data_IF_705972102630
#
_entry.id   IF_705972102630
#
_cell.length_a   1.000
_cell.length_b   1.000
_cell.length_c   1.000
_cell.angle_alpha   90.00
_cell.angle_beta   90.00
_cell.angle_gamma   90.00
#
_symmetry.space_group_name_H-M   'P 1'
#
loop_
_entity.id
_entity.type
_entity.pdbx_description
1 polymer ?
#
# COMPACT_ATOMS: atom_id res chain seq x y z
N UNK A 1 76.73 25.10 39.99
CA UNK A 1 76.36 23.60 40.28
C UNK A 1 77.06 22.65 40.69
N UNK A 2 77.17 22.20 41.90
CA UNK A 2 77.85 21.51 42.49
C UNK A 2 77.78 19.53 42.18
N UNK A 3 78.49 19.39 41.55
CA UNK A 3 79.66 18.41 41.94
C UNK A 3 79.42 16.64 42.65
N UNK A 4 79.88 16.46 42.08
CA UNK A 4 79.40 14.72 42.67
C UNK A 4 81.26 14.18 42.33
N UNK A 5 81.73 13.49 43.01
CA UNK A 5 83.30 13.22 43.14
C UNK A 5 83.18 11.87 43.60
N UNK A 6 83.83 10.78 42.79
CA UNK A 6 83.93 9.29 42.79
C UNK A 6 84.52 9.06 44.37
N UNK A 7 84.25 7.69 44.51
CA UNK A 7 85.94 7.05 44.72
C UNK A 7 85.39 5.54 45.96
N UNK A 8 85.78 4.46 45.13
CA UNK A 8 85.10 2.97 46.08
C UNK A 8 86.49 2.43 46.44
N UNK A 9 85.92 1.68 47.89
CA UNK A 9 87.01 0.89 48.35
C UNK A 9 86.38 -0.22 49.34
N UNK A 10 87.21 -1.49 48.87
CA UNK A 10 86.31 -2.60 49.31
C UNK A 10 87.19 -3.08 50.69
N UNK A 11 86.56 -3.57 51.69
CA UNK A 11 87.24 -5.13 52.38
C UNK A 11 86.31 -5.39 53.58
N UNK A 12 85.56 -7.00 53.52
CA UNK A 12 86.01 -8.17 54.34
C UNK A 12 85.33 -8.07 55.45
N UNK A 13 85.00 -9.28 56.35
CA UNK A 13 83.62 -10.14 56.88
C UNK A 13 83.85 -10.79 58.06
N UNK A 14 82.24 -10.88 58.65
CA UNK A 14 82.40 -11.95 59.39
C UNK A 14 81.06 -12.47 59.86
N UNK A 15 80.81 -13.90 60.21
CA UNK A 15 79.67 -14.63 60.26
C UNK A 15 79.84 -15.06 61.69
N UNK A 16 79.25 -16.01 62.35
CA UNK A 16 77.49 -16.01 63.03
C UNK A 16 77.22 -16.75 64.52
N UNK A 17 76.08 -16.16 65.37
CA UNK A 17 76.05 -17.12 66.29
C UNK A 17 74.84 -16.89 66.63
N UNK A 18 73.87 -17.91 66.56
CA UNK A 18 72.61 -18.42 67.51
C UNK A 18 73.18 -19.44 68.30
N UNK A 19 71.96 -18.76 69.40
CA UNK A 19 71.45 -19.74 70.55
C UNK A 19 71.20 -18.98 71.36
N UNK A 20 70.01 -18.99 72.57
CA UNK A 20 69.27 -20.06 72.37
C UNK A 20 68.06 -19.57 73.11
N UNK A 21 66.80 -19.84 73.51
CA UNK A 21 65.34 -19.27 74.12
C UNK A 21 64.68 -20.79 74.37
N UNK A 22 64.17 -21.14 75.66
CA UNK A 22 63.59 -21.78 76.05
C UNK A 22 61.72 -21.77 75.83
N UNK A 23 61.64 -23.30 75.73
CA UNK A 23 59.97 -22.89 75.98
C UNK A 23 59.32 -23.43 77.02
N UNK A 24 58.22 -22.51 77.68
CA UNK A 24 57.27 -23.23 78.55
C UNK A 24 55.74 -23.08 77.82
N UNK A 25 54.78 -24.08 78.86
CA UNK A 25 53.80 -24.25 77.56
C UNK A 25 52.15 -24.13 77.08
N UNK A 26 51.72 -24.61 76.10
CA UNK A 26 50.79 -23.90 75.29
C UNK A 26 49.94 -23.84 76.23
N UNK A 27 48.84 -22.69 75.67
CA UNK A 27 47.19 -22.16 76.18
C UNK A 27 46.54 -22.91 75.12
N UNK A 28 45.70 -23.83 75.25
CA UNK A 28 44.32 -24.14 74.34
C UNK A 28 44.11 -23.50 73.63
N UNK A 29 44.17 -23.05 72.32
CA UNK A 29 43.59 -22.20 70.95
C UNK A 29 42.16 -22.62 71.34
N UNK A 30 41.60 -21.43 71.39
CA UNK A 30 40.06 -21.48 71.14
C UNK A 30 39.74 -21.42 69.63
N UNK A 31 39.21 -21.98 68.76
CA UNK A 31 38.56 -22.45 67.80
C UNK A 31 37.90 -20.86 67.84
N UNK A 32 37.84 -19.72 66.39
CA UNK A 32 37.49 -18.86 66.25
C UNK A 32 35.90 -19.47 65.71
N UNK A 33 34.89 -19.10 66.61
CA UNK A 33 33.45 -18.66 65.75
C UNK A 33 33.88 -18.64 64.21
N UNK A 34 32.86 -20.15 63.38
CA UNK A 34 32.92 -19.83 61.34
C UNK A 34 32.35 -18.88 61.59
N UNK A 35 33.47 -17.85 60.45
CA UNK A 35 32.93 -16.76 59.91
C UNK A 35 31.58 -16.87 59.54
N UNK A 36 30.88 -15.68 59.76
CA UNK A 36 29.52 -15.55 59.19
C UNK A 36 29.66 -15.49 57.51
N UNK A 37 28.87 -16.56 57.12
CA UNK A 37 29.34 -16.84 55.59
C UNK A 37 29.16 -15.89 54.95
N UNK A 38 29.43 -15.87 53.45
CA UNK A 38 29.39 -14.69 52.40
C UNK A 38 28.00 -14.03 52.48
N UNK A 39 27.88 -12.49 52.82
CA UNK A 39 26.82 -11.92 52.20
C UNK A 39 25.82 -12.37 51.76
N UNK A 40 24.75 -12.44 51.04
CA UNK A 40 24.03 -13.09 50.51
C UNK A 40 22.81 -12.17 50.60
N UNK A 41 22.30 -12.18 48.89
CA UNK A 41 21.07 -11.43 48.72
C UNK A 41 19.66 -11.82 49.53
N UNK A 42 19.02 -11.81 50.00
CA UNK A 42 17.17 -11.92 50.28
C UNK A 42 16.63 -11.08 49.67
N UNK A 43 16.73 -10.11 48.90
CA UNK A 43 15.98 -9.66 48.12
C UNK A 43 16.43 -8.73 47.08
N UNK A 44 15.81 -8.88 45.92
CA UNK A 44 15.92 -7.98 44.46
C UNK A 44 14.64 -6.89 43.88
N UNK A 45 14.95 -5.70 43.86
CA UNK A 45 14.06 -4.91 43.37
C UNK A 45 14.62 -4.48 42.37
N UNK A 46 13.76 -4.10 41.10
CA UNK A 46 13.94 -3.81 40.09
C UNK A 46 13.49 -2.18 39.94
N UNK A 47 14.33 -0.95 39.32
CA UNK A 47 13.68 0.12 38.67
C UNK A 47 14.41 0.72 37.22
N UNK A 48 13.20 1.69 37.32
CA UNK A 48 13.37 1.94 36.02
C UNK A 48 12.80 1.54 34.76
N UNK A 49 11.92 0.25 34.85
CA UNK A 49 11.66 -0.84 34.18
C UNK A 49 10.18 -0.21 34.00
N UNK A 50 9.44 -0.10 32.37
CA UNK A 50 8.24 0.71 31.75
C UNK A 50 7.19 -0.44 31.03
N UNK A 51 8.17 -1.29 30.22
CA UNK A 51 7.45 -2.35 29.18
C UNK A 51 7.60 -3.56 29.77
N UNK A 52 8.66 -3.89 30.56
CA UNK A 52 8.80 -5.09 30.58
C UNK A 52 8.19 -5.02 32.47
N UNK A 53 7.79 -6.22 33.09
CA UNK A 53 7.74 -6.55 34.61
C UNK A 53 8.97 -6.56 35.08
N UNK A 54 9.00 -6.58 36.65
CA UNK A 54 10.25 -6.43 37.52
C UNK A 54 10.81 -7.99 37.29
N UNK A 55 9.70 -9.14 37.51
CA UNK A 55 9.83 -10.10 37.33
C UNK A 55 11.02 -11.02 36.39
N UNK A 56 10.29 -10.32 34.66
CA UNK A 56 10.89 -10.23 34.06
C UNK A 56 12.61 -10.35 33.68
N UNK A 57 12.77 -9.08 34.33
CA UNK A 57 14.33 -8.45 34.33
C UNK A 57 14.91 -9.33 35.53
N UNK A 58 14.38 -9.98 36.72
CA UNK A 58 15.12 -10.59 37.82
C UNK A 58 15.61 -11.78 37.04
N UNK A 59 14.70 -12.49 35.95
CA UNK A 59 14.67 -13.90 35.12
C UNK A 59 15.94 -13.75 34.01
N UNK A 60 15.54 -12.75 33.43
CA UNK A 60 17.00 -12.57 32.50
C UNK A 60 18.07 -12.53 32.88
N UNK A 61 18.34 -11.38 33.92
CA UNK A 61 19.51 -11.22 35.00
C UNK A 61 19.97 -12.45 35.38
N UNK A 62 19.46 -13.89 35.25
CA UNK A 62 19.71 -14.82 36.67
C UNK A 62 20.34 -14.98 37.87
N UNK A 63 19.43 -13.75 38.14
CA UNK A 63 19.74 -13.60 39.68
C UNK A 63 19.26 -14.15 40.75
N UNK A 64 19.49 -14.81 41.81
CA UNK A 64 18.67 -15.52 42.49
C UNK A 64 18.88 -14.89 44.09
N UNK A 65 17.57 -15.20 44.63
CA UNK A 65 17.51 -15.38 46.40
C UNK A 65 18.47 -15.96 46.55
N UNK A 66 19.27 -15.89 47.80
CA UNK A 66 20.83 -16.96 48.26
C UNK A 66 21.85 -16.69 47.46
N UNK A 67 22.01 -15.96 46.53
CA UNK A 67 23.17 -15.53 45.72
C UNK A 67 24.17 -14.73 46.36
N UNK A 68 25.19 -14.73 45.95
CA UNK A 68 26.32 -13.52 47.26
C UNK A 68 25.81 -12.56 46.40
N UNK A 69 26.36 -11.66 47.29
CA UNK A 69 26.13 -10.08 47.60
C UNK A 69 27.57 -9.36 47.17
N UNK A 70 28.19 -10.28 45.98
CA UNK A 70 29.38 -9.60 45.35
C UNK A 70 29.31 -9.12 44.05
N UNK A 71 30.11 -8.43 43.40
CA UNK A 71 30.50 -7.28 42.29
C UNK A 71 30.38 -8.71 40.97
N UNK A 72 30.85 -9.90 41.16
CA UNK A 72 31.04 -10.33 40.34
C UNK A 72 29.52 -10.71 39.47
N UNK A 73 28.46 -11.08 40.56
CA UNK A 73 27.21 -11.15 40.58
C UNK A 73 26.47 -10.52 39.65
N UNK A 74 26.70 -9.51 40.18
CA UNK A 74 26.37 -8.19 39.84
C UNK A 74 26.83 -8.18 38.32
N UNK A 75 27.91 -8.13 38.21
CA UNK A 75 28.43 -7.82 36.82
C UNK A 75 28.21 -8.80 35.89
N UNK A 76 27.97 -10.16 36.06
CA UNK A 76 27.24 -11.09 35.79
C UNK A 76 25.90 -11.40 34.86
N UNK A 77 25.58 -10.44 35.92
CA UNK A 77 23.24 -10.30 35.90
C UNK A 77 23.47 -9.30 34.74
N UNK A 78 24.19 -7.98 34.77
CA UNK A 78 24.70 -6.31 33.56
C UNK A 78 24.82 -7.24 32.36
N UNK A 79 25.55 -8.59 32.67
CA UNK A 79 25.90 -8.83 31.18
C UNK A 79 24.65 -8.98 30.24
N UNK A 80 24.28 -10.13 31.44
CA UNK A 80 23.03 -10.98 30.88
C UNK A 80 21.58 -10.25 30.32
N UNK A 81 21.47 -8.90 30.97
CA UNK A 81 20.77 -8.35 30.76
C UNK A 81 20.91 -6.92 29.00
N UNK A 82 22.33 -6.71 29.83
CA UNK A 82 22.50 -5.86 28.51
C UNK A 82 22.44 -6.76 27.15
N UNK A 83 23.27 -8.05 27.09
CA UNK A 83 23.07 -9.34 25.89
C UNK A 83 21.50 -9.31 25.60
N UNK A 84 20.32 -9.41 26.35
CA UNK A 84 19.10 -9.45 25.91
C UNK A 84 19.17 -8.86 24.43
N UNK A 85 19.77 -6.85 24.92
CA UNK A 85 19.25 -5.74 23.75
C UNK A 85 18.09 -5.09 23.82
N UNK A 86 17.65 -5.36 24.87
CA UNK A 86 16.23 -5.29 25.49
C UNK A 86 16.38 -3.37 26.67
N UNK A 87 17.92 -3.42 27.27
CA UNK A 87 17.86 -2.66 28.04
C UNK A 87 19.32 -1.56 27.60
N UNK A 88 19.21 -0.32 27.48
CA UNK A 88 20.09 0.16 26.95
C UNK A 88 21.30 0.60 28.54
N UNK A 89 20.70 0.08 29.43
CA UNK A 89 21.76 0.55 30.55
C UNK A 89 21.43 -0.42 32.17
N UNK A 90 22.30 -1.07 32.72
CA UNK A 90 22.38 -1.60 34.09
C UNK A 90 23.27 -1.00 34.90
N UNK A 91 22.59 -0.61 36.22
CA UNK A 91 23.60 -0.25 36.94
C UNK A 91 22.80 -1.35 38.50
N UNK A 92 23.43 -0.88 39.38
CA UNK A 92 22.90 -2.21 40.70
C UNK A 92 23.59 -1.22 41.96
N UNK A 93 23.07 -1.23 43.15
CA UNK A 93 23.09 -1.35 44.52
C UNK A 93 22.67 -1.96 45.41
N UNK A 94 23.23 -2.31 46.75
CA UNK A 94 23.46 -3.49 48.03
C UNK A 94 23.31 -2.82 49.18
N UNK A 95 22.63 -2.92 49.89
CA UNK A 95 22.38 -2.60 50.94
C UNK A 95 21.81 -3.41 52.57
N UNK A 96 22.54 -3.51 53.23
CA UNK A 96 21.90 -4.42 54.08
C UNK A 96 20.77 -4.62 54.65
N UNK A 97 19.92 -5.51 55.03
CA UNK A 97 18.32 -5.78 55.42
C UNK A 97 18.66 -5.33 56.89
N UNK A 98 17.04 -4.95 57.32
CA UNK A 98 17.10 -4.47 58.73
C UNK A 98 17.33 -6.03 59.43
N UNK A 99 18.09 -5.96 60.76
CA UNK A 99 17.86 -6.87 61.39
C UNK A 99 19.15 -7.79 61.18
N UNK A 100 20.22 -7.38 60.02
CA UNK A 100 21.61 -8.18 59.70
C UNK A 100 21.58 -9.34 59.21
N UNK A 101 20.30 -10.24 58.44
CA UNK A 101 20.09 -11.23 57.64
C UNK A 101 20.03 -11.05 56.50
N UNK A 102 21.38 -10.67 55.71
CA UNK A 102 21.71 -10.60 54.13
C UNK A 102 21.16 -9.12 53.57
N UNK A 103 21.26 -9.17 52.46
CA UNK A 103 21.43 -7.45 51.63
C UNK A 103 19.82 -7.86 50.30
N UNK A 104 19.44 -6.80 50.79
CA UNK A 104 18.45 -6.44 49.20
C UNK A 104 19.58 -5.75 48.24
N UNK A 105 19.25 -6.32 46.88
CA UNK A 105 19.74 -5.74 45.63
C UNK A 105 19.37 -4.57 44.98
N UNK A 106 18.89 -3.91 44.50
CA UNK A 106 18.45 -2.77 43.61
C UNK A 106 18.93 -2.75 42.01
N UNK A 107 18.45 -3.14 41.41
CA UNK A 107 18.87 -3.45 39.75
C UNK A 107 18.34 -1.74 39.33
N UNK A 108 18.91 -1.34 38.95
CA UNK A 108 18.65 0.20 38.33
C UNK A 108 18.66 0.10 36.41
N UNK A 109 17.31 0.07 36.07
CA UNK A 109 17.92 -0.18 34.68
C UNK A 109 17.19 1.07 33.57
N UNK A 110 17.67 0.76 32.37
CA UNK A 110 17.15 1.36 31.29
C UNK A 110 16.82 1.05 30.23
N UNK A 111 15.37 1.09 29.94
CA UNK A 111 14.74 -0.12 28.73
C UNK A 111 14.98 1.05 27.60
N UNK A 112 15.52 0.34 26.38
CA UNK A 112 15.45 0.63 24.80
C UNK A 112 14.15 2.16 24.46
N UNK A 113 14.51 2.99 24.59
CA UNK A 113 13.36 4.13 24.09
C UNK A 113 12.22 3.64 23.27
N UNK A 114 12.65 2.57 22.10
CA UNK A 114 11.53 2.79 20.39
C UNK A 114 11.33 0.93 20.90
N UNK A 115 9.84 0.44 20.97
CA UNK A 115 9.23 -0.51 21.18
C UNK A 115 8.09 -0.43 19.57
N UNK A 116 8.63 -1.39 18.41
CA UNK A 116 7.55 -1.39 17.25
C UNK A 116 6.76 -2.71 17.07
N UNK A 117 6.06 -3.11 16.70
CA UNK A 117 5.40 -3.89 15.92
C UNK A 117 6.16 -4.50 15.23
N UNK A 118 6.60 -6.01 14.58
CA UNK A 118 7.22 -6.28 14.03
C UNK A 118 6.37 -7.45 12.42
N UNK A 119 6.66 -7.30 11.23
CA UNK A 119 6.16 -8.43 10.42
C UNK A 119 7.17 -8.36 9.47
N UNK A 120 7.09 -10.12 8.99
CA UNK A 120 7.61 -10.73 7.87
C UNK A 120 7.42 -9.74 6.22
N UNK A 121 8.24 -9.62 5.83
CA UNK A 121 8.17 -9.30 4.56
C UNK A 121 8.95 -9.79 3.30
N UNK A 122 8.34 -10.43 2.70
CA UNK A 122 9.17 -11.63 1.65
C UNK A 122 9.02 -12.80 1.50
N UNK A 123 8.53 -13.25 2.82
CA UNK A 123 9.23 -14.91 3.77
C UNK A 123 8.04 -15.45 3.35
N UNK A 124 7.38 -15.99 2.49
CA UNK A 124 6.23 -16.93 2.05
C UNK A 124 6.73 -18.10 2.88
N UNK A 125 7.63 -18.97 2.66
CA UNK A 125 7.93 -20.40 3.25
C UNK A 125 7.80 -19.96 5.20
N UNK A 126 7.26 -18.82 5.26
CA UNK A 126 7.51 -18.61 7.33
C UNK A 126 6.38 -17.97 7.78
N UNK A 127 5.57 -18.80 7.99
CA UNK A 127 4.26 -18.10 9.14
C UNK A 127 4.43 -17.05 10.16
N UNK A 128 3.95 -16.03 10.18
CA UNK A 128 4.22 -14.93 11.52
C UNK A 128 3.91 -15.87 13.25
N UNK A 129 2.78 -16.31 12.64
CA UNK A 129 2.35 -17.29 14.11
C UNK A 129 3.47 -18.78 14.51
N UNK A 130 4.00 -18.95 13.44
CA UNK A 130 5.20 -20.19 13.38
C UNK A 130 6.23 -19.18 14.17
N UNK A 131 6.71 -18.62 13.56
CA UNK A 131 7.83 -17.41 13.68
C UNK A 131 7.74 -17.11 15.20
N UNK A 132 6.57 -16.27 15.87
CA UNK A 132 6.24 -16.26 17.06
C UNK A 132 6.07 -17.11 17.79
N UNK A 133 5.78 -18.07 17.74
CA UNK A 133 5.63 -19.35 18.43
C UNK A 133 7.42 -19.64 19.30
N UNK A 134 7.99 -19.88 18.17
CA UNK A 134 9.44 -20.15 17.95
C UNK A 134 10.03 -19.19 18.92
N UNK A 135 9.87 -17.55 18.77
CA UNK A 135 10.81 -16.93 19.18
C UNK A 135 10.23 -16.64 20.87
N UNK A 136 9.33 -16.59 21.12
CA UNK A 136 8.74 -16.71 22.41
C UNK A 136 9.58 -17.86 23.24
N UNK A 137 9.90 -18.67 22.81
CA UNK A 137 10.59 -19.94 24.05
C UNK A 137 12.26 -19.56 23.43
N UNK A 138 12.86 -19.32 22.83
CA UNK A 138 14.47 -19.01 21.84
C UNK A 138 14.90 -17.69 22.83
N UNK A 139 14.05 -16.24 22.16
CA UNK A 139 14.47 -15.19 22.17
C UNK A 139 13.84 -14.02 23.66
N UNK A 140 14.40 -13.94 24.51
CA UNK A 140 13.96 -13.25 25.63
C UNK A 140 13.51 -12.14 25.56
N UNK A 141 12.08 -12.20 26.67
CA UNK A 141 11.43 -10.97 26.23
C UNK A 141 10.66 -10.56 24.92
N UNK A 142 10.59 -11.89 24.44
CA UNK A 142 9.82 -11.65 23.27
C UNK A 142 8.19 -11.21 23.10
N UNK A 143 7.81 -10.52 22.22
CA UNK A 143 6.59 -10.48 22.04
C UNK A 143 5.65 -9.62 21.26
N UNK A 144 4.84 -8.71 21.33
CA UNK A 144 4.17 -8.31 19.56
C UNK A 144 4.83 -6.89 19.68
N UNK A 145 5.80 -6.47 20.31
CA UNK A 145 6.47 -5.10 20.15
C UNK A 145 7.66 -5.72 20.30
N UNK A 146 8.64 -5.25 19.82
CA UNK A 146 10.05 -5.51 20.38
C UNK A 146 11.30 -4.42 20.14
N UNK A 147 11.98 -4.14 21.12
CA UNK A 147 12.99 -3.13 20.95
C UNK A 147 13.59 -2.94 19.65
N UNK A 148 14.22 -1.73 19.22
CA UNK A 148 14.63 -1.16 18.06
C UNK A 148 16.28 -1.50 17.94
N UNK A 149 16.82 -1.75 19.30
CA UNK A 149 17.63 -2.38 19.50
C UNK A 149 18.82 -3.08 18.32
N UNK A 150 19.68 -2.79 17.67
CA UNK A 150 20.60 -3.76 16.41
C UNK A 150 20.98 -4.74 17.33
N UNK A 151 21.11 -5.30 18.43
CA UNK A 151 21.27 -6.22 19.00
C UNK A 151 20.00 -7.17 19.36
N UNK A 152 18.44 -7.09 19.54
CA UNK A 152 17.68 -7.70 19.70
C UNK A 152 17.06 -8.20 18.14
N UNK A 153 17.02 -7.25 17.51
CA UNK A 153 17.01 -7.05 15.82
C UNK A 153 17.10 -7.86 15.25
N UNK A 154 18.97 -8.49 15.79
CA UNK A 154 19.99 -9.02 14.61
C UNK A 154 19.64 -10.73 15.18
N UNK A 155 19.50 -11.00 16.75
CA UNK A 155 18.88 -11.77 17.41
C UNK A 155 17.61 -12.80 16.69
N UNK A 156 15.98 -11.59 16.76
CA UNK A 156 15.14 -12.02 15.88
C UNK A 156 15.50 -12.44 14.63
N UNK A 157 16.29 -11.71 13.59
CA UNK A 157 16.55 -11.80 12.39
C UNK A 157 17.09 -13.57 11.89
N UNK A 158 18.32 -13.53 13.07
CA UNK A 158 18.84 -14.68 13.15
C UNK A 158 18.48 -16.01 13.24
N UNK A 159 17.38 -15.89 14.04
CA UNK A 159 16.20 -16.70 14.26
C UNK A 159 15.72 -17.32 12.94
N UNK A 160 14.87 -16.45 12.14
CA UNK A 160 13.86 -16.43 11.33
C UNK A 160 15.01 -17.09 10.18
N UNK A 161 16.72 -16.55 9.88
CA UNK A 161 17.52 -17.13 8.95
C UNK A 161 17.64 -18.48 9.24
N UNK A 162 17.28 -19.33 10.66
CA UNK A 162 17.98 -20.46 10.56
C UNK A 162 16.43 -21.65 10.48
N UNK A 163 15.26 -21.09 10.97
CA UNK A 163 14.28 -21.16 10.46
C UNK A 163 13.28 -21.42 8.80
N UNK A 164 14.19 -20.47 8.52
CA UNK A 164 14.52 -20.48 6.54
C UNK A 164 15.40 -21.43 6.17
N UNK A 165 16.73 -21.72 6.95
CA UNK A 165 17.70 -22.59 6.39
C UNK A 165 16.91 -24.15 6.75
N UNK A 166 16.07 -24.66 7.49
CA UNK A 166 15.16 -25.36 7.90
C UNK A 166 14.86 -26.07 6.85
N UNK A 167 14.23 -24.96 6.10
CA UNK A 167 13.06 -25.38 4.55
C UNK A 167 13.93 -25.04 3.45
N UNK A 168 15.14 -25.09 3.54
CA UNK A 168 16.33 -25.13 2.64
C UNK A 168 15.87 -23.46 2.18
N UNK A 169 15.60 -22.62 2.80
CA UNK A 169 15.86 -21.23 2.22
C UNK A 169 17.48 -20.49 2.89
N UNK A 170 18.21 -20.19 2.09
CA UNK A 170 19.47 -19.64 2.50
C UNK A 170 19.31 -18.12 1.84
N UNK A 171 18.47 -17.78 2.04
CA UNK A 171 18.63 -16.30 1.16
C UNK A 171 18.57 -15.40 2.58
N UNK A 172 19.79 -14.30 2.99
CA UNK A 172 20.00 -13.31 3.61
C UNK A 172 18.79 -12.50 4.27
N UNK A 173 18.44 -12.74 5.43
CA UNK A 173 17.72 -12.12 6.44
C UNK A 173 18.05 -10.52 7.19
N UNK A 174 17.34 -9.63 7.20
CA UNK A 174 17.54 -8.79 7.81
C UNK A 174 16.66 -7.89 8.51
N UNK A 175 16.92 -6.94 9.64
CA UNK A 175 15.66 -6.34 9.73
C UNK A 175 15.82 -4.77 9.57
N UNK A 176 14.77 -4.49 9.83
CA UNK A 176 15.00 -3.19 9.57
C UNK A 176 13.45 -2.02 9.53
N UNK A 177 13.66 -0.94 10.03
CA UNK A 177 12.63 -0.32 10.55
C UNK A 177 12.21 0.68 9.77
N UNK A 178 10.83 0.55 9.63
CA UNK A 178 10.31 1.09 8.56
C UNK A 178 8.56 1.62 8.76
N UNK A 179 8.16 2.55 7.86
CA UNK A 179 6.49 2.92 8.06
C UNK A 179 5.89 1.98 7.32
N UNK A 180 4.72 1.54 7.53
CA UNK A 180 4.05 0.64 6.87
C UNK A 180 3.02 1.49 7.26
N UNK A 181 1.97 1.40 6.09
CA UNK A 181 0.55 1.75 5.66
C UNK A 181 0.79 3.08 5.64
N UNK A 182 -0.04 3.92 6.35
CA UNK A 182 -0.03 5.31 6.63
C UNK A 182 0.63 6.03 7.92
N UNK A 183 0.91 5.47 9.08
CA UNK A 183 1.13 6.20 9.94
C UNK A 183 1.99 4.67 11.27
N UNK A 184 2.51 3.68 10.48
CA UNK A 184 2.66 2.21 11.69
C UNK A 184 3.84 2.07 11.53
N UNK A 185 4.65 2.45 12.37
CA UNK A 185 6.53 2.14 12.13
C UNK A 185 6.56 0.83 12.41
N UNK A 186 7.22 0.18 11.96
CA UNK A 186 7.41 -1.20 12.46
C UNK A 186 8.78 -2.34 12.23
N UNK A 187 9.16 -3.11 13.12
CA UNK A 187 10.45 -3.55 12.42
C UNK A 187 10.32 -5.13 11.65
N UNK A 188 10.40 -4.73 10.28
CA UNK A 188 10.50 -5.51 8.94
C UNK A 188 11.44 -6.53 9.34
N UNK A 189 11.44 -7.89 8.64
CA UNK A 189 12.19 -8.66 8.59
C UNK A 189 12.01 -9.60 7.14
N UNK A 190 13.11 -9.50 6.88
CA UNK A 190 13.12 -9.42 5.07
C UNK A 190 14.37 -9.97 4.14
N UNK A 191 14.50 -10.16 3.15
CA UNK A 191 15.51 -10.11 2.50
C UNK A 191 16.18 -8.79 2.34
N UNK A 192 17.67 -8.78 2.22
CA UNK A 192 18.62 -7.68 2.42
C UNK A 192 18.77 -7.22 1.31
N UNK A 193 18.25 -7.56 -0.11
CA UNK A 193 18.03 -7.44 -1.47
C UNK A 193 16.77 -7.04 -1.41
N UNK A 194 16.83 -5.82 -2.54
CA UNK A 194 15.41 -4.99 -2.74
C UNK A 194 14.55 -6.03 -3.80
N UNK A 195 13.37 -5.79 -3.76
CA UNK A 195 12.05 -6.66 -4.08
C UNK A 195 12.78 -6.36 -5.79
N UNK A 196 12.48 -7.85 -6.57
CA UNK A 196 12.49 -8.25 -7.97
C UNK A 196 11.72 -7.06 -8.80
N UNK A 197 12.02 -6.74 -9.68
CA UNK A 197 11.20 -6.08 -10.72
C UNK A 197 10.00 -6.73 -11.11
N UNK A 198 8.94 -6.82 -11.82
CA UNK A 198 7.78 -7.27 -13.06
C UNK A 198 8.84 -7.22 -14.16
N UNK A 199 8.77 -8.47 -14.75
CA UNK A 199 9.46 -8.40 -16.37
C UNK A 199 8.46 -9.10 -17.06
N UNK A 200 7.60 -9.81 -16.63
CA UNK A 200 6.55 -10.84 -17.24
C UNK A 200 5.95 -10.84 -16.67
N UNK A 201 4.60 -11.37 -17.22
CA UNK A 201 3.14 -11.19 -16.62
C UNK A 201 2.35 -12.03 -17.73
N UNK A 202 1.75 -13.40 -16.85
CA UNK A 202 1.30 -14.43 -17.23
C UNK A 202 -0.73 -14.69 -17.03
N UNK A 203 -1.04 -15.07 -17.57
CA UNK A 203 -2.47 -15.33 -16.71
C UNK A 203 -2.68 -16.85 -17.27
N UNK A 204 -3.48 -17.84 -16.13
CA UNK A 204 -3.58 -19.20 -16.20
C UNK A 204 -5.17 -19.13 -15.98
N UNK A 205 -5.65 -19.79 -16.43
CA UNK A 205 -7.43 -19.87 -16.36
C UNK A 205 -8.52 -18.92 -17.02
N UNK A 206 -7.87 -17.95 -17.66
CA UNK A 206 -8.52 -16.61 -18.50
C UNK A 206 -9.04 -17.43 -20.22
N UNK A 207 -10.05 -17.38 -19.86
CA UNK A 207 -10.67 -17.76 -21.09
C UNK A 207 -11.96 -17.22 -22.08
N UNK A 208 -12.50 -16.25 -20.77
CA UNK A 208 -13.84 -15.74 -21.43
C UNK A 208 -12.92 -14.01 -22.49
N UNK A 209 -11.78 -13.78 -21.61
CA UNK A 209 -11.42 -12.83 -22.24
C UNK A 209 -10.14 -13.33 -22.51
N UNK A 210 -9.66 -12.42 -24.06
CA UNK A 210 -8.68 -12.93 -24.28
C UNK A 210 -6.90 -12.44 -23.77
N UNK A 211 -6.25 -13.75 -23.08
CA UNK A 211 -5.81 -13.16 -22.23
C UNK A 211 -4.16 -12.31 -22.91
N UNK A 212 -4.30 -11.84 -24.25
CA UNK A 212 -3.24 -10.69 -24.79
C UNK A 212 -3.67 -9.61 -24.26
N UNK A 213 -5.45 -9.69 -24.02
CA UNK A 213 -6.17 -8.22 -24.03
C UNK A 213 -5.42 -7.86 -21.99
N UNK A 214 -5.37 -9.42 -21.32
CA UNK A 214 -5.22 -9.22 -19.96
C UNK A 214 -3.63 -8.71 -20.22
N UNK A 215 -2.88 -9.37 -20.22
CA UNK A 215 -1.44 -9.41 -20.21
C UNK A 215 -1.34 -8.09 -20.96
N UNK A 216 -1.61 -7.21 -21.95
CA UNK A 216 -1.42 -5.82 -22.32
C UNK A 216 -1.75 -4.43 -20.91
N UNK A 217 -3.03 -4.68 -20.70
CA UNK A 217 -3.79 -3.82 -19.67
C UNK A 217 -3.04 -4.20 -18.23
N UNK A 218 -2.80 -5.12 -18.00
CA UNK A 218 -1.28 -5.47 -16.59
C UNK A 218 -0.23 -4.93 -17.04
N UNK A 219 0.73 -5.23 -18.19
CA UNK A 219 1.66 -4.83 -18.71
C UNK A 219 2.37 -3.62 -18.53
N UNK A 220 1.37 -2.78 -18.62
CA UNK A 220 1.30 -0.60 -19.12
C UNK A 220 1.75 -0.60 -17.46
N UNK A 221 1.30 -1.42 -16.55
CA UNK A 221 1.17 -0.74 -15.01
C UNK A 221 2.16 -1.55 -14.29
N UNK A 222 2.52 -2.77 -14.90
CA UNK A 222 3.07 -3.43 -13.67
C UNK A 222 4.80 -3.72 -14.46
N UNK A 223 4.89 -3.88 -15.64
CA UNK A 223 6.22 -4.00 -16.35
C UNK A 223 7.74 -3.13 -15.13
N UNK A 224 8.29 -3.62 -14.96
CA UNK A 224 9.48 -2.55 -14.58
C UNK A 224 9.34 -2.27 -13.01
N UNK A 225 8.14 -2.16 -12.47
CA UNK A 225 8.03 -1.91 -10.87
C UNK A 225 8.63 -3.22 -10.29
N UNK A 226 8.67 -3.06 -8.49
CA UNK A 226 9.31 -3.79 -7.79
C UNK A 226 8.27 -5.03 -7.52
N UNK A 227 7.84 -6.09 -7.26
CA UNK A 227 7.46 -6.93 -7.15
C UNK A 227 6.95 -6.98 -5.44
N UNK A 228 5.79 -5.95 -5.32
CA UNK A 228 5.65 -6.74 -3.60
C UNK A 228 4.07 -7.04 -4.02
N UNK A 229 3.31 -8.34 -3.28
CA UNK A 229 2.39 -8.91 -3.33
C UNK A 229 0.93 -8.07 -3.39
N UNK A 230 0.98 -7.41 -2.20
CA UNK A 230 -0.12 -6.43 -1.45
C UNK A 230 -0.40 -5.32 -3.52
N UNK A 231 0.56 -5.15 -3.35
CA UNK A 231 0.71 -3.92 -4.37
C UNK A 231 0.28 -4.36 -5.96
N UNK A 232 1.24 -5.67 -6.83
CA UNK A 232 0.33 -6.36 -7.68
C UNK A 232 -0.78 -6.68 -7.66
N UNK A 233 -1.37 -7.18 -6.59
CA UNK A 233 -2.98 -7.59 -6.21
C UNK A 233 -3.86 -6.39 -6.62
N UNK A 234 -3.26 -5.14 -6.29
CA UNK A 234 -4.29 -3.52 -6.27
C UNK A 234 -4.30 -3.76 -7.81
N UNK A 235 -2.90 -3.11 -8.65
CA UNK A 235 -3.15 -3.72 -10.00
C UNK A 235 -3.86 -4.69 -10.61
N UNK A 236 -4.03 -5.83 -10.21
CA UNK A 236 -5.39 -6.75 -10.77
C UNK A 236 -6.32 -6.30 -10.41
N UNK A 237 -6.85 -6.06 -9.37
CA UNK A 237 -8.37 -5.04 -8.92
C UNK A 237 -8.46 -3.79 -9.66
N UNK A 238 -7.55 -3.17 -9.74
CA UNK A 238 -7.73 -1.81 -10.62
C UNK A 238 -7.57 -2.16 -11.98
N UNK A 239 -6.56 -2.71 -12.94
CA UNK A 239 -6.89 -3.42 -14.49
C UNK A 239 -8.00 -4.32 -14.78
N UNK A 240 -7.53 -5.12 -14.18
CA UNK A 240 -8.17 -6.64 -14.67
C UNK A 240 -9.39 -6.92 -14.42
N UNK A 241 -9.81 -6.63 -12.96
CA UNK A 241 -11.27 -6.85 -12.26
C UNK A 241 -12.44 -6.23 -13.34
N UNK A 242 -11.64 -4.66 -13.65
CA UNK A 242 -12.74 -3.93 -14.56
C UNK A 242 -12.83 -5.04 -15.90
N UNK A 243 -12.41 -5.42 -16.09
CA UNK A 243 -12.58 -5.97 -17.49
C UNK A 243 -13.41 -7.22 -17.63
N UNK A 244 -13.26 -8.53 -16.36
CA UNK A 244 -14.03 -9.26 -15.95
C UNK A 244 -15.20 -8.73 -15.92
N UNK A 245 -16.00 -7.50 -14.98
CA UNK A 245 -16.71 -6.71 -14.47
C UNK A 245 -17.46 -6.61 -15.56
N UNK A 246 -17.39 -5.81 -16.95
CA UNK A 246 -17.45 -6.00 -18.23
C UNK A 246 -18.97 -6.42 -18.60
N UNK A 247 -18.07 -7.86 -19.06
CA UNK A 247 -19.16 -9.14 -19.39
C UNK A 247 -19.50 -9.93 -18.39
N UNK A 248 -19.73 -9.08 -17.38
CA UNK A 248 -20.33 -9.97 -16.61
C UNK A 248 -19.80 -10.86 -15.46
N UNK A 249 -18.66 -11.04 -15.59
CA UNK A 249 -17.80 -12.37 -14.31
C UNK A 249 -17.29 -11.21 -13.37
N UNK A 250 -18.40 -10.94 -12.71
CA UNK A 250 -18.66 -10.14 -10.90
C UNK A 250 -18.03 -11.12 -10.25
N UNK A 251 -17.77 -11.92 -10.09
CA UNK A 251 -16.90 -12.90 -9.18
C UNK A 251 -15.97 -13.52 -9.45
N UNK A 252 -14.96 -12.67 -10.46
CA UNK A 252 -13.75 -13.17 -10.64
C UNK A 252 -12.81 -13.36 -9.66
N UNK A 253 -11.63 -14.27 -9.77
CA UNK A 253 -10.72 -14.11 -8.81
C UNK A 253 -9.57 -13.68 -9.37
N UNK A 254 -8.45 -13.25 -8.62
CA UNK A 254 -7.03 -14.20 -8.72
C UNK A 254 -6.69 -14.75 -7.93
N UNK A 255 -6.81 -16.11 -7.05
CA UNK A 255 -6.49 -16.79 -6.11
C UNK A 255 -4.99 -17.00 -6.38
N UNK A 256 -4.73 -17.18 -6.63
CA UNK A 256 -3.07 -17.81 -6.50
C UNK A 256 -1.78 -16.63 -7.71
N UNK A 257 -0.79 -16.21 -6.93
CA UNK A 257 0.49 -15.62 -7.81
C UNK A 257 1.78 -16.41 -7.75
N UNK A 258 2.11 -17.01 -8.60
CA UNK A 258 2.96 -17.49 -8.54
C UNK A 258 4.32 -16.54 -9.15
N UNK A 259 5.28 -16.61 -9.02
CA UNK A 259 6.11 -15.90 -8.88
C UNK A 259 7.81 -16.42 -9.10
N UNK A 260 8.49 -16.82 -10.22
CA UNK A 260 9.48 -17.14 -10.48
C UNK A 260 10.33 -16.23 -11.14
N UNK A 261 11.77 -16.62 -10.86
CA UNK A 261 12.76 -15.78 -11.53
C UNK A 261 12.39 -15.84 -13.35
N UNK A 262 12.62 -14.41 -13.54
CA UNK A 262 12.82 -14.88 -15.03
C UNK A 262 13.83 -15.08 -15.64
N UNK A 263 13.81 -16.66 -16.58
CA UNK A 263 15.28 -16.68 -17.69
C UNK A 263 15.58 -15.76 -18.18
N UNK A 264 15.38 -14.87 -18.87
CA UNK A 264 15.26 -14.00 -19.95
C UNK A 264 16.37 -12.32 -20.07
N UNK A 265 15.27 -11.99 -18.34
CA UNK A 265 16.12 -10.77 -17.84
C UNK A 265 15.82 -10.78 -16.77
N UNK A 266 16.44 -9.64 -16.09
CA UNK A 266 16.64 -9.59 -14.04
C UNK A 266 15.42 -8.53 -13.94
N UNK A 267 14.76 -9.75 -13.27
CA UNK A 267 13.46 -9.66 -12.76
C UNK A 267 12.66 -10.64 -12.59
N UNK A 268 11.47 -10.92 -12.18
CA UNK A 268 10.43 -12.29 -12.23
C UNK A 268 9.46 -12.19 -13.30
N UNK A 269 9.06 -13.39 -13.52
CA UNK A 269 7.73 -13.29 -14.30
C UNK A 269 6.45 -14.05 -13.05
N UNK A 270 5.49 -13.14 -13.02
CA UNK A 270 4.60 -13.27 -12.32
C UNK A 270 3.11 -13.79 -13.32
N UNK A 271 2.72 -15.34 -12.50
CA UNK A 271 1.30 -16.17 -13.24
C UNK A 271 0.80 -16.27 -12.20
N UNK A 272 -0.34 -15.11 -12.91
CA UNK A 272 -1.62 -15.66 -12.06
C UNK A 272 -2.30 -16.21 -12.50
N UNK A 273 -3.01 -16.85 -11.58
CA UNK A 273 -4.10 -18.18 -11.51
C UNK A 273 -5.82 -17.25 -11.58
N UNK A 274 -6.89 -17.39 -12.51
CA UNK A 274 -7.72 -16.52 -12.91
C UNK A 274 -9.19 -17.82 -12.54
N UNK A 275 -9.28 -17.30 -11.60
CA UNK A 275 -10.75 -18.23 -11.42
C UNK A 275 -12.18 -17.16 -12.41
N UNK A 276 -12.15 -17.39 -13.06
CA UNK A 276 -13.43 -16.39 -13.69
C UNK A 276 -14.59 -15.97 -12.64
N UNK A 277 -15.40 -17.18 -12.06
CA UNK A 277 -16.44 -17.07 -11.53
C UNK A 277 -17.55 -17.23 -13.14
N UNK A 278 -18.55 -17.65 -12.64
CA UNK A 278 -20.29 -17.66 -13.14
C UNK A 278 -20.39 -16.46 -13.66
N UNK A 279 -21.12 -16.59 -14.98
CA UNK A 279 -21.83 -15.77 -15.73
C UNK A 279 -22.62 -14.96 -15.26
N UNK A 280 -22.81 -13.79 -14.55
CA UNK A 280 -24.04 -12.91 -14.38
C UNK A 280 -24.86 -12.87 -15.97
N UNK A 281 -26.56 -13.04 -15.70
CA UNK A 281 -27.61 -12.00 -16.66
C UNK A 281 -27.56 -11.19 -16.07
N UNK A 282 -28.22 -10.12 -17.25
CA UNK A 282 -29.30 -9.28 -16.84
C UNK A 282 -30.53 -9.40 -16.59
N UNK A 283 -31.23 -9.61 -15.73
CA UNK A 283 -32.33 -9.60 -14.91
C UNK A 283 -33.40 -8.29 -15.43
N UNK A 284 -33.62 -6.90 -14.71
CA UNK A 284 -33.81 -6.07 -15.57
C UNK A 284 -33.39 -4.60 -15.45
N UNK A 285 -34.04 -3.64 -16.29
CA UNK A 285 -33.27 -2.43 -16.52
C UNK A 285 -34.33 -1.54 -16.08
N UNK A 286 -34.92 -0.68 -15.27
CA UNK A 286 -35.28 0.41 -14.88
C UNK A 286 -35.08 1.80 -15.15
N UNK A 287 -35.58 2.44 -16.00
CA UNK A 287 -35.50 3.48 -16.30
C UNK A 287 -36.54 4.40 -15.36
N UNK A 288 -35.97 6.32 -14.84
CA UNK A 288 -36.74 6.48 -14.41
C UNK A 288 -36.26 8.48 -15.00
N UNK A 289 -37.29 9.00 -14.83
CA UNK A 289 -36.70 10.66 -14.42
C UNK A 289 -36.87 11.12 -16.10
N UNK A 290 -36.99 9.77 -17.00
CA UNK A 290 -37.04 10.39 -18.64
C UNK A 290 -38.11 11.46 -19.16
N UNK A 291 -37.30 12.02 -20.31
CA UNK A 291 -38.47 13.20 -20.82
C UNK A 291 -39.17 12.64 -21.85
N UNK A 292 -38.59 10.99 -22.50
CA UNK A 292 -39.32 10.77 -23.53
C UNK A 292 -40.53 9.64 -22.81
N UNK A 293 -40.95 8.78 -23.96
CA UNK A 293 -41.65 7.71 -23.65
C UNK A 293 -40.63 6.40 -23.09
N UNK A 294 -40.92 5.63 -21.94
CA UNK A 294 -40.41 4.66 -21.53
C UNK A 294 -40.12 3.62 -22.23
N UNK A 295 -40.96 3.28 -23.42
CA UNK A 295 -40.91 2.21 -24.62
C UNK A 295 -40.03 2.55 -25.41
N UNK A 296 -39.88 3.88 -25.92
CA UNK A 296 -39.08 4.29 -26.46
C UNK A 296 -37.63 4.03 -26.29
N UNK A 297 -37.63 4.75 -24.89
CA UNK A 297 -36.55 4.30 -24.52
C UNK A 297 -35.18 2.89 -24.50
N UNK A 298 -36.46 1.96 -23.94
CA UNK A 298 -36.52 0.08 -23.57
C UNK A 298 -36.11 -0.03 -25.18
N UNK A 299 -36.25 0.84 -25.71
CA UNK A 299 -36.34 -0.01 -27.61
C UNK A 299 -35.09 0.31 -27.61
N UNK A 300 -34.39 1.75 -28.08
CA UNK A 300 -33.56 2.18 -28.41
C UNK A 300 -32.16 1.51 -27.06
N UNK A 301 -32.52 1.53 -26.09
CA UNK A 301 -31.59 0.86 -24.64
C UNK A 301 -31.12 -0.56 -25.81
N UNK A 302 -32.04 -1.80 -26.35
CA UNK A 302 -31.97 -2.71 -26.31
C UNK A 302 -31.16 -3.72 -25.28
N UNK A 303 -32.19 -3.52 -24.31
CA UNK A 303 -31.06 -4.00 -22.98
C UNK A 303 -30.17 -5.44 -23.09
N UNK A 304 -30.86 -6.81 -23.58
CA UNK A 304 -30.57 -8.08 -23.91
C UNK A 304 -30.81 -8.31 -22.38
N UNK A 305 -32.27 -8.29 -22.15
CA UNK A 305 -32.65 -9.13 -21.08
C UNK A 305 -32.73 -10.15 -20.80
N UNK A 306 -32.35 -11.29 -19.83
CA UNK A 306 -31.43 -12.50 -19.77
C UNK A 306 -30.55 -12.91 -20.11
N UNK A 307 -29.76 -12.22 -21.44
CA UNK A 307 -28.54 -12.57 -21.61
C UNK A 307 -27.35 -12.28 -20.61
N UNK A 308 -26.39 -12.67 -20.82
CA UNK A 308 -25.00 -12.32 -19.98
C UNK A 308 -24.88 -10.97 -20.31
N UNK A 309 -25.33 -10.40 -19.29
CA UNK A 309 -24.96 -9.03 -18.77
C UNK A 309 -23.31 -8.42 -19.47
N UNK A 310 -23.90 -6.98 -20.12
CA UNK A 310 -22.46 -6.61 -20.96
C UNK A 310 -22.62 -5.33 -20.88
N UNK A 311 -21.94 -4.13 -19.33
CA UNK A 311 -21.45 -3.05 -19.27
C UNK A 311 -21.92 -1.93 -20.30
N UNK A 312 -20.54 -2.60 -21.07
CA UNK A 312 -20.66 -1.89 -22.27
C UNK A 312 -21.24 -1.70 -23.25
N UNK A 313 -21.98 -2.43 -23.62
CA UNK A 313 -23.30 -2.49 -24.13
C UNK A 313 -24.65 -1.86 -23.28
N UNK A 314 -24.74 -1.66 -22.17
CA UNK A 314 -25.47 -0.58 -21.04
C UNK A 314 -25.36 0.10 -21.39
N UNK A 315 -24.24 0.65 -21.46
CA UNK A 315 -23.38 1.99 -21.00
C UNK A 315 -24.09 2.93 -22.41
N UNK A 316 -23.54 2.23 -23.96
CA UNK A 316 -23.87 2.61 -24.78
C UNK A 316 -25.39 2.55 -24.91
N UNK A 317 -26.25 1.82 -24.55
CA UNK A 317 -27.70 2.07 -24.94
C UNK A 317 -28.21 3.16 -24.41
N UNK A 318 -27.61 2.95 -22.79
CA UNK A 318 -28.30 4.88 -21.82
C UNK A 318 -27.70 5.92 -22.73
N UNK A 319 -26.53 6.29 -23.33
CA UNK A 319 -25.65 7.14 -24.57
C UNK A 319 -26.83 7.28 -25.14
N UNK A 320 -27.22 6.30 -25.86
CA UNK A 320 -27.91 6.58 -27.04
C UNK A 320 -29.50 7.41 -26.98
N UNK A 321 -30.06 7.12 -25.56
CA UNK A 321 -31.18 7.31 -25.09
C UNK A 321 -30.86 9.03 -24.85
N UNK A 322 -29.94 9.26 -24.00
CA UNK A 322 -29.29 10.73 -24.16
C UNK A 322 -29.06 11.26 -25.39
N UNK A 323 -28.21 10.90 -25.99
CA UNK A 323 -28.59 11.55 -27.73
C UNK A 323 -29.96 11.52 -28.27
N UNK A 324 -30.77 10.62 -28.14
CA UNK A 324 -32.03 11.12 -27.92
C UNK A 324 -32.85 12.41 -27.62
N UNK A 325 -32.71 12.37 -26.37
CA UNK A 325 -33.51 13.59 -25.26
C UNK A 325 -32.35 14.74 -25.69
N UNK A 326 -31.28 14.67 -26.15
CA UNK A 326 -30.57 16.03 -27.09
C UNK A 326 -31.13 16.67 -28.12
N UNK A 327 -31.38 15.54 -29.05
CA UNK A 327 -32.54 15.59 -29.87
C UNK A 327 -33.52 16.61 -29.85
N UNK A 328 -34.13 16.48 -28.76
CA UNK A 328 -35.80 17.14 -28.05
C UNK A 328 -35.25 18.35 -27.19
N UNK A 329 -34.27 19.09 -27.23
CA UNK A 329 -33.61 20.25 -26.54
C UNK A 329 -33.08 19.56 -24.95
N UNK A 330 -32.95 18.73 -24.33
CA UNK A 330 -32.57 18.71 -23.21
C UNK A 330 -30.76 18.85 -23.42
N UNK A 331 -30.16 19.28 -23.81
CA UNK A 331 -28.81 19.69 -23.56
C UNK A 331 -27.94 18.57 -22.66
N UNK A 332 -28.40 19.51 -21.38
CA UNK A 332 -27.35 19.39 -20.03
C UNK A 332 -28.41 17.75 -19.37
N UNK A 333 -28.71 16.66 -20.15
CA UNK A 333 -28.99 15.54 -19.66
C UNK A 333 -28.14 14.61 -18.77
N UNK A 334 -28.00 14.48 -17.61
CA UNK A 334 -27.88 13.82 -17.29
C UNK A 334 -28.57 12.38 -16.30
N UNK A 335 -27.38 11.36 -15.59
CA UNK A 335 -27.94 10.40 -15.17
C UNK A 335 -27.37 10.18 -13.67
N UNK A 336 -27.61 9.02 -13.15
CA UNK A 336 -27.22 8.12 -12.00
C UNK A 336 -27.76 6.61 -12.25
N UNK A 337 -26.63 5.83 -12.93
CA UNK A 337 -27.04 4.35 -12.33
C UNK A 337 -26.44 3.92 -11.00
N UNK A 338 -27.23 2.40 -11.11
CA UNK A 338 -27.14 1.79 -9.29
C UNK A 338 -27.34 -0.27 -10.32
N UNK A 339 -26.68 -0.68 -9.65
CA UNK A 339 -26.64 -2.17 -9.86
C UNK A 339 -26.96 -2.72 -8.47
N UNK A 340 -27.72 -4.08 -9.07
CA UNK A 340 -28.35 -4.88 -8.03
C UNK A 340 -28.26 -6.20 -8.20
N UNK A 341 -26.80 -6.71 -7.32
CA UNK A 341 -26.45 -8.25 -7.72
C UNK A 341 -27.53 -8.98 -6.78
N UNK A 342 -27.80 -9.87 -7.58
CA UNK A 342 -28.75 -11.07 -6.79
C UNK A 342 -27.41 -12.57 -7.22
N UNK A 343 -26.37 -12.62 -6.02
CA UNK A 343 -25.56 -13.99 -6.36
C UNK A 343 -26.33 -15.09 -6.49
N UNK A 344 -27.32 -15.29 -5.92
CA UNK A 344 -28.16 -17.06 -5.98
C UNK A 344 -28.37 -16.94 -7.37
N UNK A 345 -29.63 -16.00 -8.22
CA UNK A 345 -29.85 -16.05 -9.17
C UNK A 345 -28.88 -16.01 -10.47
N UNK A 346 -27.49 -15.48 -9.63
CA UNK A 346 -26.68 -15.04 -10.86
C UNK A 346 -27.39 -13.73 -11.81
N UNK A 347 -28.30 -12.86 -11.41
CA UNK A 347 -28.86 -12.10 -12.14
C UNK A 347 -27.77 -10.44 -11.63
N UNK A 348 -28.12 -9.56 -12.72
CA UNK A 348 -28.14 -8.13 -12.45
C UNK A 348 -29.31 -7.30 -12.78
N UNK A 349 -29.75 -6.59 -12.07
CA UNK A 349 -30.57 -5.35 -12.30
C UNK A 349 -30.59 -4.39 -12.31
N UNK A 350 -30.34 -3.30 -13.32
CA UNK A 350 -29.94 -2.13 -13.38
C UNK A 350 -31.16 -0.61 -12.96
N UNK A 351 -30.80 -0.28 -12.85
CA UNK A 351 -31.57 1.18 -12.42
C UNK A 351 -30.59 2.39 -12.78
N UNK A 352 -31.64 2.95 -13.86
CA UNK A 352 -31.38 4.49 -14.41
C UNK A 352 -32.01 5.54 -14.22
N UNK A 353 -31.47 6.58 -13.21
CA UNK A 353 -32.03 7.80 -13.01
C UNK A 353 -31.66 8.47 -14.05
N UNK A 354 -32.67 9.42 -14.69
CA UNK A 354 -32.11 10.93 -15.51
C UNK A 354 -32.53 12.10 -14.89
N UNK A 355 -31.86 12.71 -14.99
CA UNK A 355 -32.63 14.09 -14.88
C UNK A 355 -32.18 14.83 -16.02
N UNK A 356 -33.34 15.01 -16.68
CA UNK A 356 -33.27 15.76 -17.93
C UNK A 356 -32.97 17.45 -18.07
N UNK A 357 -33.05 18.05 -16.78
CA UNK A 357 -32.27 19.44 -16.89
C UNK A 357 -33.30 20.65 -17.60
N UNK A 358 -33.23 21.06 -17.85
CA UNK A 358 -34.42 22.28 -18.79
C UNK A 358 -33.58 21.72 -20.45
N UNK A 359 -35.22 22.00 -20.81
CA UNK A 359 -35.42 21.82 -22.37
C UNK A 359 -35.25 23.37 -23.19
N UNK A 360 -33.94 23.07 -23.98
CA UNK A 360 -33.29 24.30 -24.67
C UNK A 360 -34.32 24.57 -26.07
N UNK A 361 -34.40 25.50 -25.87
CA UNK A 361 -35.22 26.16 -27.34
C UNK A 361 -33.52 26.92 -28.64
N UNK A 362 -34.14 26.68 -29.73
CA UNK A 362 -33.50 27.04 -31.20
C UNK A 362 -33.63 29.14 -30.63
N UNK A 363 -32.81 29.75 -29.96
CA UNK A 363 -32.40 31.30 -30.21
C UNK A 363 -32.71 31.86 -31.70
N UNK A 364 -31.83 32.35 -32.11
CA UNK A 364 -31.91 33.05 -32.85
C UNK A 364 -30.83 32.00 -33.36
N UNK A 365 -30.99 31.71 -35.24
CA UNK A 365 -30.14 31.55 -36.53
C UNK A 365 -29.75 32.65 -37.24
N UNK A 366 -28.02 32.84 -36.68
CA UNK A 366 -27.30 33.39 -37.74
C UNK A 366 -26.64 32.98 -39.06
N UNK A 367 -26.67 33.38 -40.36
CA UNK A 367 -25.83 32.90 -41.13
C UNK A 367 -24.96 33.76 -41.76
N UNK A 368 -23.35 33.22 -41.72
CA UNK A 368 -22.60 33.89 -41.91
C UNK A 368 -21.70 33.40 -43.35
N UNK A 369 -20.83 34.43 -44.24
CA UNK A 369 -20.18 34.44 -45.22
C UNK A 369 -20.26 33.56 -46.45
N UNK A 370 -22.22 33.43 -46.95
CA UNK A 370 -22.87 33.37 -47.74
C UNK A 370 -23.31 34.86 -48.71
N UNK A 371 -23.38 34.81 -49.59
CA UNK A 371 -24.07 36.29 -50.58
C UNK A 371 -25.49 36.21 -50.25
N UNK A 372 -26.11 37.26 -50.84
CA UNK A 372 -27.36 38.04 -51.02
C UNK A 372 -28.16 37.16 -51.62
N UNK A 373 -27.65 35.97 -52.39
CA UNK A 373 -28.60 35.61 -53.51
C UNK A 373 -28.69 34.07 -52.30
N UNK A 374 -27.41 33.40 -52.03
CA UNK A 374 -27.81 31.97 -51.44
C UNK A 374 -28.09 31.88 -49.49
N UNK A 375 -27.89 32.87 -48.97
CA UNK A 375 -28.11 33.02 -47.68
C UNK A 375 -29.58 32.59 -47.44
N UNK A 376 -30.66 33.50 -48.51
CA UNK A 376 -32.30 32.84 -48.01
C UNK A 376 -32.62 31.60 -48.54
N UNK A 377 -31.80 31.19 -49.49
CA UNK A 377 -31.74 29.76 -49.72
C UNK A 377 -31.54 28.80 -48.81
N UNK A 378 -30.19 28.80 -48.14
CA UNK A 378 -29.98 28.15 -46.82
C UNK A 378 -30.56 28.21 -45.87
N UNK A 379 -31.28 29.34 -45.78
CA UNK A 379 -31.87 30.11 -44.53
C UNK A 379 -33.56 28.85 -44.65
N UNK A 380 -33.89 28.83 -46.27
CA UNK A 380 -35.49 28.06 -46.37
C UNK A 380 -35.03 26.59 -46.00
N UNK A 381 -34.07 26.09 -46.59
CA UNK A 381 -33.51 25.11 -46.50
C UNK A 381 -33.24 24.19 -44.79
N UNK A 382 -33.06 25.12 -44.23
CA UNK A 382 -32.95 25.00 -42.65
C UNK A 382 -34.19 24.99 -42.12
N UNK A 383 -34.67 23.71 -41.67
CA UNK A 383 -35.76 24.04 -41.45
C UNK A 383 -36.41 24.04 -39.67
N UNK A 384 -35.20 23.86 -38.99
CA UNK A 384 -35.48 24.18 -37.37
C UNK A 384 -35.29 25.73 -37.39
N UNK A 385 -36.74 26.18 -36.75
CA UNK A 385 -36.86 27.18 -36.44
C UNK A 385 -36.93 27.83 -34.69
N UNK A 386 -36.88 29.16 -34.65
CA UNK A 386 -36.22 29.82 -33.58
C UNK A 386 -37.64 29.39 -33.01
N UNK A 387 -37.42 29.29 -31.57
CA UNK A 387 -38.81 28.61 -30.59
C UNK A 387 -38.78 27.16 -30.77
N UNK A 388 -38.20 26.29 -31.48
CA UNK A 388 -38.44 24.63 -31.50
C UNK A 388 -37.64 24.36 -30.51
N UNK A 389 -37.77 23.15 -30.39
CA UNK A 389 -36.51 22.52 -29.68
C UNK A 389 -35.29 22.40 -29.95
N UNK A 390 -34.31 22.70 -29.43
CA UNK A 390 -33.14 22.70 -29.87
C UNK A 390 -32.14 21.49 -30.45
N UNK A 391 -32.00 20.99 -31.66
CA UNK A 391 -31.69 19.57 -31.76
C UNK A 391 -30.09 19.70 -32.04
N UNK A 392 -29.36 18.76 -30.92
CA UNK A 392 -28.02 18.98 -31.04
C UNK A 392 -26.88 18.83 -32.03
N UNK A 393 -27.42 17.28 -33.04
CA UNK A 393 -26.59 16.95 -33.90
C UNK A 393 -27.31 17.67 -35.19
N UNK A 394 -28.67 18.57 -35.48
CA UNK A 394 -28.88 19.14 -36.24
C UNK A 394 -28.50 19.90 -37.58
N UNK A 395 -27.44 20.73 -36.85
CA UNK A 395 -27.02 21.66 -37.48
C UNK A 395 -25.78 20.89 -38.36
N UNK A 396 -25.00 20.05 -37.82
CA UNK A 396 -23.80 19.50 -38.48
C UNK A 396 -24.41 18.42 -39.36
N UNK A 397 -25.22 18.08 -39.31
CA UNK A 397 -26.08 17.23 -40.43
C UNK A 397 -26.74 17.78 -41.24
N UNK A 398 -27.13 19.00 -41.69
CA UNK A 398 -27.85 20.06 -41.98
C UNK A 398 -26.50 20.30 -43.41
N UNK A 399 -25.45 20.70 -42.60
CA UNK A 399 -23.88 21.40 -43.00
C UNK A 399 -23.40 20.65 -44.04
N UNK A 400 -23.27 19.36 -43.44
CA UNK A 400 -23.18 17.76 -44.16
C UNK A 400 -23.82 17.38 -45.45
N UNK A 401 -24.82 17.49 -45.41
CA UNK A 401 -25.79 16.91 -46.25
C UNK A 401 -26.18 18.02 -47.65
N UNK A 402 -25.57 19.24 -47.21
CA UNK A 402 -25.85 20.44 -48.49
C UNK A 402 -24.46 20.59 -49.11
N UNK A 403 -23.29 20.14 -48.54
CA UNK A 403 -21.81 20.44 -49.15
C UNK A 403 -22.36 18.83 -49.68
N UNK A 404 -22.56 17.55 -48.91
CA UNK A 404 -22.69 16.11 -50.27
C UNK A 404 -23.50 15.87 -51.48
N UNK A 405 -24.67 16.88 -51.25
CA UNK A 405 -25.74 17.04 -52.46
C UNK A 405 -25.13 18.25 -53.29
N UNK A 406 -24.12 18.65 -53.51
CA UNK A 406 -23.73 19.34 -54.17
C UNK A 406 -24.48 20.83 -54.54
N UNK A 407 -25.44 21.53 -53.73
CA UNK A 407 -26.60 22.35 -54.36
C UNK A 407 -26.17 23.46 -54.54
N UNK A 408 -24.35 23.81 -54.41
CA UNK A 408 -23.72 25.44 -54.40
C UNK A 408 -22.87 25.17 -54.65
N UNK A 409 -22.48 25.61 -55.71
CA UNK A 409 -20.63 25.37 -56.22
C UNK A 409 -20.78 26.76 -55.05
N UNK A 410 -18.87 26.52 -54.53
CA UNK A 410 -18.19 27.39 -53.95
C UNK A 410 -18.51 27.67 -52.43
N UNK A 411 -19.09 26.33 -51.87
CA UNK A 411 -19.77 26.87 -50.12
C UNK A 411 -18.22 27.18 -49.19
N UNK A 412 -17.02 26.61 -49.70
CA UNK A 412 -15.95 26.85 -48.88
C UNK A 412 -16.04 25.90 -47.81
N UNK A 413 -14.99 26.36 -46.68
CA UNK A 413 -15.34 25.20 -45.43
C UNK A 413 -16.51 26.01 -44.68
N UNK A 414 -17.23 24.54 -43.89
CA UNK A 414 -18.64 25.12 -43.56
C UNK A 414 -18.28 24.44 -42.14
N UNK A 415 -19.02 24.75 -40.79
CA UNK A 415 -18.81 24.61 -39.53
C UNK A 415 -20.19 25.51 -38.57
N UNK A 416 -20.77 24.78 -37.87
CA UNK A 416 -21.67 25.44 -36.68
C UNK A 416 -20.82 25.81 -35.52
N UNK A 417 -21.47 27.16 -34.77
CA UNK A 417 -21.17 27.36 -33.42
C UNK A 417 -22.62 27.40 -32.94
N UNK A 418 -22.58 27.34 -31.69
CA UNK A 418 -23.51 27.90 -30.37
C UNK A 418 -22.75 28.46 -29.47
N UNK A 419 -24.66 29.36 -28.99
CA UNK A 419 -24.10 30.07 -27.54
C UNK A 419 -25.40 29.68 -26.91
N UNK A 420 -25.13 29.35 -25.76
CA UNK A 420 -25.87 28.81 -24.99
C UNK A 420 -26.39 30.11 -23.72
N UNK A 421 -27.57 30.34 -23.75
CA UNK A 421 -27.57 30.77 -22.78
C UNK A 421 -28.92 30.43 -21.71
N UNK A 422 -28.72 29.91 -20.19
CA UNK A 422 -28.62 28.74 -19.36
C UNK A 422 -29.90 29.86 -18.62
N UNK A 423 -30.25 31.24 -18.74
CA UNK A 423 -31.15 32.22 -17.96
C UNK A 423 -32.56 32.12 -19.19
N UNK A 424 -32.58 31.89 -20.23
CA UNK A 424 -33.31 31.98 -21.28
C UNK A 424 -33.40 30.64 -21.95
N UNK A 425 -33.08 29.89 -21.85
CA UNK A 425 -32.92 28.11 -21.76
C UNK A 425 -33.42 28.10 -23.28
N UNK A 426 -32.41 29.30 -24.20
CA UNK A 426 -31.87 28.96 -25.61
C UNK A 426 -30.56 28.88 -26.34
N UNK A 427 -30.56 28.48 -27.50
CA UNK A 427 -29.31 28.12 -28.31
C UNK A 427 -29.00 29.12 -29.36
N UNK A 428 -28.51 30.01 -29.29
CA UNK A 428 -28.49 31.28 -30.32
C UNK A 428 -27.62 29.94 -31.18
N UNK A 429 -27.66 29.79 -32.72
CA UNK A 429 -27.19 28.91 -33.57
C UNK A 429 -26.39 29.87 -34.77
N UNK A 430 -24.85 30.09 -35.23
CA UNK A 430 -24.42 30.51 -36.17
C UNK A 430 -24.21 29.52 -37.09
N UNK A 431 -24.05 29.31 -38.37
CA UNK A 431 -23.71 28.99 -39.57
C UNK A 431 -22.58 29.69 -39.98
N UNK A 432 -21.21 28.89 -40.19
CA UNK A 432 -20.22 29.65 -41.00
C UNK A 432 -19.95 28.97 -42.12
N UNK A 433 -20.18 29.95 -43.17
CA UNK A 433 -19.79 29.57 -44.77
C UNK A 433 -17.93 30.17 -45.10
N UNK A 434 -17.22 29.95 -45.73
CA UNK A 434 -16.28 30.48 -45.68
C UNK A 434 -16.17 30.48 -47.04
N UNK A 435 -16.94 30.43 -48.38
CA UNK A 435 -17.44 31.23 -49.08
C UNK A 435 -16.33 30.58 -50.51
N UNK A 436 -16.33 31.25 -51.84
CA UNK A 436 -15.00 31.57 -52.59
C UNK A 436 -13.61 32.61 -52.02
N UNK A 437 -12.53 32.28 -51.88
CA UNK A 437 -11.58 33.03 -51.80
C UNK A 437 -11.81 34.39 -52.89
N UNK A 438 -12.53 35.11 -52.82
CA UNK A 438 -11.83 36.24 -53.93
C UNK A 438 -10.66 36.51 -53.94
N UNK A 439 -10.22 36.54 -55.40
CA UNK A 439 -8.61 36.33 -55.47
C UNK A 439 -8.57 38.38 -55.14
N UNK A 440 -7.34 38.52 -54.56
CA UNK A 440 -7.48 39.95 -54.52
C UNK A 440 -7.08 41.05 -55.39
N UNK A 441 -8.33 42.08 -55.49
CA UNK A 441 -8.26 42.92 -56.11
C UNK A 441 -6.80 43.51 -56.97
N UNK A 442 -6.37 42.63 -58.21
CA UNK A 442 -5.15 43.34 -58.85
C UNK A 442 -5.98 44.96 -58.98
N UNK A 443 -4.96 45.73 -58.01
CA UNK A 443 -5.13 47.44 -58.34
C UNK A 443 -5.05 47.98 -59.73
N UNK A 444 -5.63 47.97 -60.14
CA UNK A 444 -6.12 48.97 -61.40
C UNK A 444 -4.34 49.76 -61.44
N UNK A 445 -3.49 49.71 -62.49
CA UNK A 445 -2.48 50.31 -63.22
C UNK A 445 -2.69 51.74 -62.80
#
# INVERSE_FOLDING_TARGET
MRFVAAILLFAVPLLPAQTKQQRRPAAKKIEPAPAPGPPVIQAIEVTGTNVYKPEQVIEVSGMKIGSPATREVFEAARDKVLATGCFESFGWKYEPLPGGQGFKATLEITEVAQFYPWALERLPALQAAEFSARAQKEIPLFGERIPASEVYMNRAAALIQRMLAERGVTEKVTARVQLIGKDTIAILFGPSTPPPNVAEVRFEGARVINPQYLVKALSDVAIGTPYLEPNFRMLLENQIRPMYDTVGRLRAAFTKLEVVPSAKVKGVVVTIHVEEGEPYTLGKVELSGLPINKADADDIGAWGIDKQVNFSEIGRGIEKIRDRCREDGYMKIAYKARRVLNDDKKTVDIFVDFDPGPQYKLGRLLIQGLDLETEPVIRKLFTMKPGDPYRQSYADRFLAEIRDRGIFDNLGETKSKIEVNDARQTVDLTLIFSGEKRPPKKGLP
#
